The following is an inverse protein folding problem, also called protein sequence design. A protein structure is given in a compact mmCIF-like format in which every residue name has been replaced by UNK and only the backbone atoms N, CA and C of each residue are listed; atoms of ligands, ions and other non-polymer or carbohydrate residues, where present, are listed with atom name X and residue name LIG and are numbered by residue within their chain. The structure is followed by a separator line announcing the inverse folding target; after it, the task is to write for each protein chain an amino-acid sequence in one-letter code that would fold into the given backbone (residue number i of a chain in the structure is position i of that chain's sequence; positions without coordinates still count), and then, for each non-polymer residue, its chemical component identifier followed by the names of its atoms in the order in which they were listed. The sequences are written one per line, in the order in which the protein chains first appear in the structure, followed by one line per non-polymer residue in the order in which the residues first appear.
data_IF_460016121120
#
_entry.id   IF_460016121120
#
_cell.length_a   1.000
_cell.length_b   1.000
_cell.length_c   1.000
_cell.angle_alpha   90.00
_cell.angle_beta   90.00
_cell.angle_gamma   90.00
#
_symmetry.space_group_name_H-M   'P 1'
#
loop_
_entity.id
_entity.type
_entity.pdbx_description
1 polymer ?
#
# COMPACT_ATOMS: atom_id res chain seq x y z
N UNK A 1 12.67 -25.21 14.83
CA UNK A 1 12.04 -23.98 14.68
C UNK A 1 12.27 -23.21 13.53
N UNK A 2 11.74 -22.55 12.96
CA UNK A 2 12.10 -21.84 11.79
C UNK A 2 12.41 -20.26 12.01
N UNK A 3 13.54 -19.89 11.45
CA UNK A 3 13.84 -19.21 11.85
C UNK A 3 14.26 -17.58 10.75
N UNK A 4 13.27 -18.22 9.86
CA UNK A 4 13.05 -17.04 8.25
C UNK A 4 12.70 -15.43 8.52
N UNK A 5 13.01 -14.73 8.39
CA UNK A 5 12.39 -13.69 8.29
C UNK A 5 12.52 -12.97 6.40
N UNK A 6 11.24 -13.04 5.69
CA UNK A 6 10.88 -12.46 4.21
C UNK A 6 10.85 -10.71 4.55
N UNK A 7 11.88 -10.08 4.23
CA UNK A 7 11.67 -8.50 4.04
C UNK A 7 11.47 -8.18 2.47
N UNK A 8 10.04 -7.35 2.38
CA UNK A 8 9.63 -6.69 1.05
C UNK A 8 9.14 -5.39 1.15
N UNK A 9 9.03 -4.95 0.42
CA UNK A 9 8.35 -3.28 -0.05
C UNK A 9 6.91 -3.46 -1.12
N UNK A 10 6.02 -2.81 -0.31
CA UNK A 10 5.06 -2.52 -1.41
C UNK A 10 4.60 -1.28 -1.19
N UNK A 11 4.32 -0.19 -2.52
CA UNK A 11 3.51 0.54 -2.63
C UNK A 11 1.99 0.76 -2.38
N UNK A 12 1.77 1.27 -1.58
CA UNK A 12 -0.07 1.78 -1.17
C UNK A 12 -0.77 2.61 -1.77
N UNK A 13 -1.60 2.22 -1.76
CA UNK A 13 -2.30 3.29 -2.91
C UNK A 13 -3.69 4.09 -2.10
N UNK A 14 -4.09 4.78 -1.20
CA UNK A 14 -5.29 4.88 -0.37
C UNK A 14 -6.40 5.55 -1.44
N UNK A 15 -6.13 5.60 -2.32
CA UNK A 15 -7.21 6.41 -3.37
C UNK A 15 -8.12 5.36 -3.91
N UNK A 16 -7.54 3.93 -3.73
CA UNK A 16 -8.47 2.43 -4.32
C UNK A 16 -9.63 2.73 -4.21
N UNK A 17 -10.91 3.19 -5.19
CA UNK A 17 -11.95 2.69 -4.88
C UNK A 17 -12.76 1.51 -5.77
N UNK A 18 -13.38 0.82 -6.06
CA UNK A 18 -14.29 0.45 -6.87
C UNK A 18 -14.67 0.95 -7.72
N UNK A 19 -14.54 0.81 -9.28
CA UNK A 19 -14.89 1.40 -10.62
C UNK A 19 -16.23 1.20 -11.20
N UNK A 20 -16.40 0.42 -10.69
CA UNK A 20 -17.83 -0.02 -11.20
C UNK A 20 -18.68 -0.32 -10.19
N UNK A 21 -20.27 -0.96 -10.26
CA UNK A 21 -21.36 -0.77 -9.70
C UNK A 21 -22.51 -0.93 -10.10
N UNK A 22 -23.49 -1.40 -9.72
CA UNK A 22 -25.00 -2.42 -10.25
C UNK A 22 -25.65 -1.63 -8.94
N UNK A 23 -26.88 -1.77 -9.98
CA UNK A 23 -27.91 -1.00 -9.23
C UNK A 23 -29.59 -1.48 -9.58
N UNK A 24 -30.62 -1.82 -9.35
CA UNK A 24 -31.86 -2.01 -10.24
C UNK A 24 -31.64 -1.13 -11.28
N UNK A 25 -32.84 -1.37 -12.20
CA UNK A 25 -32.85 -0.48 -13.41
C UNK A 25 -33.18 0.69 -13.12
N UNK A 26 -32.45 1.63 -13.88
CA UNK A 26 -32.84 3.31 -14.28
C UNK A 26 -32.07 4.14 -13.18
N UNK A 27 -30.99 3.00 -12.18
CA UNK A 27 -30.98 4.33 -10.63
C UNK A 27 -29.18 3.88 -10.84
N UNK A 28 -28.94 5.33 -10.42
CA UNK A 28 -27.91 5.44 -10.31
C UNK A 28 -27.01 4.90 -8.79
N UNK A 29 -25.73 3.82 -8.87
CA UNK A 29 -24.86 3.68 -7.88
C UNK A 29 -24.53 5.05 -7.06
N UNK A 30 -24.57 5.01 -5.88
CA UNK A 30 -24.20 6.70 -5.37
C UNK A 30 -23.13 5.43 -4.36
N UNK A 31 -21.60 6.25 -4.29
CA UNK A 31 -20.93 5.59 -3.47
C UNK A 31 -19.59 6.81 -3.08
N UNK A 32 -19.14 7.35 -1.73
CA UNK A 32 -18.29 7.93 -1.61
C UNK A 32 -17.05 7.41 -2.15
N UNK A 33 -15.96 8.51 -2.42
CA UNK A 33 -14.21 8.44 -2.95
C UNK A 33 -13.83 9.33 -2.02
N UNK A 34 -12.35 8.39 -2.16
CA UNK A 34 -11.28 9.41 -1.51
C UNK A 34 -11.54 10.60 -2.83
N UNK A 35 -11.65 11.96 -1.81
CA UNK A 35 -11.78 13.21 -2.79
C UNK A 35 -10.16 13.35 -3.02
N UNK A 36 -9.14 13.43 -2.46
CA UNK A 36 -7.92 13.56 -2.47
C UNK A 36 -6.75 11.94 -2.72
N UNK A 37 -6.59 12.28 -4.05
CA UNK A 37 -5.34 11.68 -4.41
C UNK A 37 -4.19 11.77 -3.63
N UNK A 38 -3.87 11.31 -2.33
CA UNK A 38 -2.92 11.21 -1.62
C UNK A 38 -2.06 10.78 -2.50
N UNK A 39 -0.69 11.09 -1.95
CA UNK A 39 0.91 10.76 -2.09
C UNK A 39 0.53 9.08 -1.81
N UNK A 40 1.25 8.15 -2.78
CA UNK A 40 1.77 6.37 -2.55
C UNK A 40 2.55 6.71 -1.40
N UNK A 41 2.07 5.53 -0.57
CA UNK A 41 2.51 5.13 0.94
C UNK A 41 3.47 4.16 0.19
N UNK A 42 4.95 4.04 0.56
CA UNK A 42 5.62 2.43 1.00
C UNK A 42 5.93 1.47 1.94
N UNK A 43 5.14 0.77 2.13
CA UNK A 43 5.09 -0.26 3.39
C UNK A 43 6.01 -0.69 3.16
N UNK A 44 7.19 -1.01 3.83
CA UNK A 44 8.54 -2.14 4.08
C UNK A 44 7.76 -2.98 5.39
N UNK A 45 8.19 -4.29 5.37
CA UNK A 45 8.27 -5.23 6.67
C UNK A 45 8.24 -6.44 6.11
N UNK A 46 9.22 -7.32 7.60
CA UNK A 46 9.05 -8.83 7.56
C UNK A 46 8.37 -9.12 7.83
N UNK A 47 8.30 -10.45 6.97
CA UNK A 47 7.16 -11.27 7.64
C UNK A 47 7.74 -12.99 7.70
N UNK A 48 7.30 -13.15 9.19
CA UNK A 48 7.69 -14.70 9.79
C UNK A 48 6.81 -15.27 10.20
N UNK A 49 6.82 -16.77 10.85
CA UNK A 49 6.22 -17.77 10.89
C UNK A 49 5.26 -17.62 11.87
N UNK A 50 5.43 -15.92 13.12
CA UNK A 50 4.86 -15.70 14.30
C UNK A 50 4.22 -14.17 13.31
N UNK A 51 4.22 -13.87 12.27
CA UNK A 51 3.42 -13.05 11.55
C UNK A 51 3.86 -11.96 11.08
N UNK A 52 3.73 -10.80 10.96
CA UNK A 52 4.42 -9.44 10.42
C UNK A 52 4.73 -8.69 11.41
N UNK A 53 6.01 -8.51 11.17
CA UNK A 53 7.44 -7.59 12.30
C UNK A 53 7.74 -6.62 11.47
N UNK A 54 8.62 -5.57 11.88
CA UNK A 54 8.67 -4.66 11.67
C UNK A 54 9.25 -3.77 10.45
N UNK A 55 7.45 -3.04 10.74
CA UNK A 55 6.79 -2.65 9.51
C UNK A 55 7.07 -0.70 9.42
N UNK A 56 7.40 -0.30 8.88
CA UNK A 56 7.57 1.05 8.72
C UNK A 56 6.69 1.48 7.35
N UNK A 57 6.01 2.85 7.38
CA UNK A 57 5.10 3.51 6.39
C UNK A 57 6.13 4.57 5.72
N UNK A 58 6.74 4.69 4.80
CA UNK A 58 6.70 5.85 4.44
C UNK A 58 5.73 6.27 3.53
N UNK A 59 6.67 8.18 3.15
CA UNK A 59 5.48 9.02 2.43
C UNK A 59 6.63 8.99 0.91
N UNK A 60 5.46 8.38 -0.26
CA UNK A 60 6.30 8.40 -1.30
C UNK A 60 7.02 7.26 -2.18
N UNK A 61 7.55 7.30 -3.26
CA UNK A 61 8.87 6.25 -3.36
C UNK A 61 9.74 6.20 -2.40
N UNK A 62 10.31 5.52 -2.24
CA UNK A 62 11.65 4.84 -1.74
C UNK A 62 12.38 4.80 -2.45
N UNK A 63 13.27 6.10 -3.38
CA UNK A 63 13.80 5.93 -4.18
C UNK A 63 15.32 5.86 -3.07
N UNK A 64 16.31 4.94 -3.23
CA UNK A 64 17.59 5.01 -2.28
C UNK A 64 18.42 6.19 -3.47
N UNK A 65 18.59 7.42 -3.38
CA UNK A 65 19.95 7.71 -3.53
C UNK A 65 20.91 7.13 -3.48
N UNK A 66 21.52 6.14 -4.11
CA UNK A 66 22.82 5.80 -4.50
C UNK A 66 23.86 7.12 -3.62
N UNK A 67 24.13 7.38 -2.34
CA UNK A 67 25.42 8.25 -1.63
C UNK A 67 26.30 8.11 -2.47
N UNK A 68 26.56 9.76 -2.95
CA UNK A 68 27.74 9.51 -4.22
C UNK A 68 28.69 9.53 -3.22
N UNK A 69 29.89 8.37 -3.66
CA UNK A 69 31.13 8.10 -3.21
C UNK A 69 31.16 6.83 -2.71
N UNK A 70 30.43 5.67 -2.99
CA UNK A 70 30.72 4.70 -2.40
C UNK A 70 30.72 3.79 -3.89
#
# INVERSE_FOLDING_TARGET
MARFHFLDETALRLDYTRRYARAKGGQRVGGAIPLNRGKSLTLIGALSVRGLEAVQVLDGASISTALPGM
#
